data_IF_200908306941
#
_entry.id   IF_200908306941
#
_cell.length_a   1.000
_cell.length_b   1.000
_cell.length_c   1.000
_cell.angle_alpha   90.00
_cell.angle_beta   90.00
_cell.angle_gamma   90.00
#
_symmetry.space_group_name_H-M   'P 1'
#
loop_
_entity.id
_entity.type
_entity.pdbx_description
1 polymer ?
#
# COMPACT_ATOMS: atom_id res chain seq x y z
N UNK A 1 7.40 12.59 12.58
CA UNK A 1 7.62 11.35 11.52
C UNK A 1 7.77 10.03 12.18
N UNK A 2 7.28 9.19 11.52
CA UNK A 2 7.00 7.60 12.07
C UNK A 2 7.57 6.66 10.64
N UNK A 3 8.36 6.44 11.12
CA UNK A 3 8.62 4.72 9.76
C UNK A 3 7.63 3.91 9.94
N UNK A 4 7.11 3.14 9.11
CA UNK A 4 6.24 2.19 9.35
C UNK A 4 6.94 0.82 8.07
N UNK A 5 7.44 -0.15 9.03
CA UNK A 5 7.77 -1.14 7.50
C UNK A 5 6.56 -2.03 7.25
N UNK A 6 7.31 -2.70 5.63
CA UNK A 6 6.53 -3.32 5.12
C UNK A 6 7.18 -4.31 4.47
N UNK A 7 6.77 -5.90 5.55
CA UNK A 7 7.54 -7.00 5.08
C UNK A 7 7.37 -7.98 4.10
N UNK A 8 5.49 -7.72 4.50
CA UNK A 8 4.71 -8.34 3.78
C UNK A 8 3.75 -8.48 2.68
N UNK A 9 3.11 -9.07 1.63
CA UNK A 9 2.07 -8.14 0.87
C UNK A 9 2.31 -9.08 -0.55
N UNK A 10 1.42 -8.91 -1.30
CA UNK A 10 1.64 -8.57 -2.43
C UNK A 10 0.99 -8.11 -3.72
N UNK A 11 1.44 -8.39 -5.00
CA UNK A 11 1.01 -7.60 -6.54
C UNK A 11 -0.44 -8.52 -7.05
N UNK A 12 -1.46 -8.15 -7.13
CA UNK A 12 -2.23 -9.08 -8.49
C UNK A 12 -2.67 -7.98 -9.50
N UNK A 13 -3.05 -8.89 -10.41
CA UNK A 13 -3.56 -8.34 -11.49
C UNK A 13 -4.86 -7.99 -11.23
N UNK A 14 -5.71 -7.47 -11.83
CA UNK A 14 -7.14 -7.12 -12.20
C UNK A 14 -7.97 -8.46 -12.32
N UNK A 15 -7.62 -9.03 -12.36
CA UNK A 15 -8.10 -10.51 -12.57
C UNK A 15 -8.19 -11.66 -11.44
N UNK A 16 -7.18 -11.06 -10.42
CA UNK A 16 -7.00 -11.83 -8.99
C UNK A 16 -5.79 -12.90 -9.35
N UNK A 17 -4.65 -12.78 -10.41
CA UNK A 17 -3.67 -13.44 -10.75
C UNK A 17 -2.74 -12.46 -9.67
N UNK A 18 -2.11 -13.76 -8.66
CA UNK A 18 -0.55 -13.16 -8.01
C UNK A 18 0.35 -12.72 -8.76
N UNK A 19 1.08 -11.86 -9.12
CA UNK A 19 2.41 -11.81 -9.94
C UNK A 19 3.40 -11.60 -9.36
N UNK A 20 3.43 -10.22 -7.94
CA UNK A 20 4.32 -10.51 -7.29
C UNK A 20 4.45 -10.57 -5.78
N UNK A 21 5.68 -11.61 -4.85
CA UNK A 21 5.45 -11.35 -3.40
C UNK A 21 6.21 -9.64 -3.03
N UNK A 22 5.77 -9.18 -1.94
CA UNK A 22 6.85 -7.74 -1.60
C UNK A 22 8.03 -8.62 -0.32
N UNK A 23 9.08 -7.95 -0.73
CA UNK A 23 10.10 -8.77 -0.21
C UNK A 23 10.62 -7.43 0.95
N UNK A 24 10.03 -6.67 0.33
CA UNK A 24 10.88 -5.29 1.67
C UNK A 24 10.41 -4.13 0.73
N UNK A 25 9.89 -2.90 2.05
CA UNK A 25 9.89 -1.59 1.69
C UNK A 25 9.42 -0.83 3.07
N UNK A 26 9.48 0.13 3.20
CA UNK A 26 8.67 0.87 4.30
C UNK A 26 7.84 2.46 4.02
N UNK A 27 7.55 3.00 4.87
CA UNK A 27 6.89 4.59 4.57
C UNK A 27 7.08 5.18 5.54
N UNK A 28 7.88 6.65 5.39
CA UNK A 28 8.21 7.56 6.36
C UNK A 28 6.59 8.44 6.22
N UNK A 29 6.14 8.43 7.03
CA UNK A 29 5.37 8.77 7.41
C UNK A 29 5.42 10.28 8.33
N UNK A 30 4.85 10.92 7.00
CA UNK A 30 4.89 12.97 8.05
C UNK A 30 3.62 13.35 8.43
N UNK A 31 4.09 13.75 9.51
CA UNK A 31 2.05 14.63 9.91
C UNK A 31 2.75 16.09 10.27
N UNK A 32 1.81 16.77 9.53
CA UNK A 32 1.86 18.54 9.58
C UNK A 32 0.59 18.51 10.52
N UNK A 33 0.36 20.25 11.61
CA UNK A 33 -0.39 20.45 12.41
C UNK A 33 -1.95 19.75 11.50
N UNK A 34 -2.14 19.84 10.45
CA UNK A 34 -3.60 19.22 9.98
C UNK A 34 -3.87 17.91 10.43
N UNK A 35 -4.94 17.01 9.87
CA UNK A 35 -5.24 16.04 10.17
C UNK A 35 -4.86 15.12 8.95
N UNK A 36 -4.71 16.06 7.89
CA UNK A 36 -3.61 15.04 6.55
C UNK A 36 -1.86 14.77 6.74
N UNK A 37 -1.65 13.37 6.78
CA UNK A 37 -0.74 12.98 6.98
C UNK A 37 -0.31 12.51 5.59
N UNK A 38 0.93 12.78 5.54
CA UNK A 38 2.46 12.37 4.34
C UNK A 38 2.67 11.11 3.79
N UNK A 39 2.37 10.34 2.94
CA UNK A 39 2.84 8.61 2.78
C UNK A 39 4.20 9.36 1.85
N UNK A 40 5.38 8.23 2.18
CA UNK A 40 6.14 8.43 1.24
C UNK A 40 7.04 7.28 1.57
N UNK A 41 6.33 6.11 1.08
CA UNK A 41 6.81 4.67 0.54
C UNK A 41 7.90 4.25 -0.27
N UNK A 42 8.53 3.39 -0.36
CA UNK A 42 8.75 2.64 -1.58
C UNK A 42 8.85 1.38 -0.75
N UNK A 43 8.82 -0.27 -1.90
CA UNK A 43 8.43 -1.05 -2.07
C UNK A 43 9.37 -1.87 -3.27
N UNK A 44 9.69 -3.20 -2.56
CA UNK A 44 10.15 -4.03 -3.93
C UNK A 44 9.58 -4.86 -3.90
N UNK A 45 9.42 -5.76 -5.00
CA UNK A 45 8.81 -7.24 -4.79
C UNK A 45 9.38 -8.10 -5.98
N UNK A 46 9.08 -9.61 -5.79
CA UNK A 46 9.62 -10.49 -6.59
C UNK A 46 8.64 -11.18 -7.35
N UNK A 47 8.50 -11.72 -8.38
CA UNK A 47 7.99 -12.96 -8.80
C UNK A 47 8.23 -14.33 -7.97
N UNK A 48 7.20 -15.38 -8.13
CA UNK A 48 7.40 -16.26 -7.17
C UNK A 48 9.19 -17.48 -7.90
N UNK A 49 9.67 -16.92 -8.95
CA UNK A 49 10.32 -17.69 -9.28
C UNK A 49 11.73 -16.74 -8.89
N UNK A 50 11.76 -15.68 -8.68
CA UNK A 50 12.64 -14.42 -8.50
C UNK A 50 13.35 -13.83 -9.75
N UNK A 51 12.85 -14.18 -10.93
CA UNK A 51 13.06 -13.55 -12.13
C UNK A 51 13.06 -12.10 -12.27
N UNK A 52 11.52 -11.92 -11.78
CA UNK A 52 10.97 -10.49 -12.37
C UNK A 52 10.96 -9.78 -11.49
N UNK A 53 11.01 -8.70 -11.43
CA UNK A 53 11.02 -7.47 -10.34
C UNK A 53 10.26 -6.69 -10.43
N UNK A 54 9.44 -5.84 -9.54
CA UNK A 54 8.89 -4.41 -9.53
C UNK A 54 9.07 -3.72 -7.90
N UNK A 55 10.02 -2.09 -9.14
CA UNK A 55 10.27 -1.34 -7.38
C UNK A 55 9.36 -0.32 -7.58
N UNK A 56 8.52 -0.15 -6.31
CA UNK A 56 7.77 0.76 -5.60
C UNK A 56 7.95 2.14 -5.34
N UNK A 57 7.95 3.56 -5.88
CA UNK A 57 8.42 4.35 -5.03
C UNK A 57 6.99 5.47 -4.88
N UNK A 58 6.19 5.63 -4.32
CA UNK A 58 5.04 6.40 -3.86
C UNK A 58 5.46 7.21 -2.85
N UNK A 59 4.36 8.91 -2.88
CA UNK A 59 4.11 9.47 -2.27
C UNK A 59 2.81 9.76 -2.55
N UNK A 60 1.69 10.00 -1.08
CA UNK A 60 0.30 10.31 -1.29
C UNK A 60 -0.16 11.32 -0.09
N UNK A 61 -1.07 10.77 0.37
CA UNK A 61 -2.10 11.26 1.62
C UNK A 61 -2.78 10.89 2.42
N UNK A 62 -3.00 10.78 3.03
CA UNK A 62 -4.84 9.87 3.94
C UNK A 62 -4.18 11.11 4.94
N UNK A 63 -6.37 11.32 5.36
CA UNK A 63 -6.62 11.82 6.68
C UNK A 63 -7.20 11.36 7.31
N UNK A 64 -6.37 11.91 8.19
CA UNK A 64 -6.94 10.88 9.83
C UNK A 64 -8.46 11.23 9.86
N UNK A 65 -9.41 10.60 9.94
CA UNK A 65 -10.78 11.39 9.65
C UNK A 65 -11.45 10.07 11.21
N UNK A 66 -12.45 10.38 11.78
CA UNK A 66 -13.32 9.70 12.50
C UNK A 66 -13.21 7.76 12.39
N UNK A 67 -13.08 7.50 11.07
CA UNK A 67 -13.21 6.06 10.23
C UNK A 67 -11.81 5.67 10.45
N UNK A 68 -11.19 6.24 10.13
CA UNK A 68 -9.28 5.97 10.67
C UNK A 68 -9.23 5.62 11.70
N UNK A 69 -9.38 6.91 12.64
CA UNK A 69 -9.33 6.56 14.63
C UNK A 69 -10.10 5.30 14.79
N UNK A 70 -11.45 4.81 14.59
CA UNK A 70 -12.30 3.48 14.69
C UNK A 70 -11.51 2.72 14.22
N UNK A 71 -10.98 2.60 13.37
CA UNK A 71 -10.64 1.90 12.45
C UNK A 71 -8.83 1.21 13.81
N UNK A 72 -8.53 2.14 13.98
CA UNK A 72 -7.09 1.83 14.75
C UNK A 72 -7.45 1.77 16.21
N UNK A 73 -8.62 2.23 17.14
CA UNK A 73 -9.07 2.22 17.96
C UNK A 73 -10.21 0.39 18.22
N UNK A 74 -10.41 0.08 17.49
CA UNK A 74 -11.17 -1.51 17.25
C UNK A 74 -10.09 -2.29 17.82
N UNK A 75 -9.05 -1.98 17.92
CA UNK A 75 -7.88 -3.27 18.52
C UNK A 75 -7.68 -4.80 18.02
N UNK A 76 -7.88 -4.65 16.73
CA UNK A 76 -8.28 -6.03 16.12
C UNK A 76 -9.49 -6.45 16.29
N UNK A 77 -10.57 -6.29 16.51
CA UNK A 77 -12.01 -6.52 16.07
C UNK A 77 -11.82 -7.13 14.76
N UNK A 78 -12.30 -8.34 14.08
CA UNK A 78 -12.19 -8.46 13.44
C UNK A 78 -13.39 -7.84 12.25
N UNK A 79 -12.74 -7.33 11.19
CA UNK A 79 -13.77 -6.18 10.06
C UNK A 79 -13.32 -4.95 10.02
N UNK A 80 -12.99 -4.83 11.17
CA UNK A 80 -12.10 -3.06 11.22
C UNK A 80 -11.57 -2.55 9.90
N UNK A 81 -12.09 -1.94 8.80
CA UNK A 81 -11.65 -1.28 7.94
C UNK A 81 -12.15 -0.40 7.60
N UNK A 82 -11.56 0.77 6.39
CA UNK A 82 -12.01 1.33 5.34
C UNK A 82 -12.47 0.77 4.14
N UNK A 83 -13.71 1.67 3.31
CA UNK A 83 -13.73 1.10 1.97
C UNK A 83 -12.10 1.80 0.98
N UNK A 84 -12.25 1.88 -0.10
CA UNK A 84 -11.44 2.34 -1.29
C UNK A 84 -11.87 3.88 -1.27
N UNK A 85 -10.49 4.55 -0.98
CA UNK A 85 -10.22 5.79 -1.17
C UNK A 85 -10.96 6.56 0.33
N UNK A 86 -11.63 5.56 1.19
CA UNK A 86 -11.77 5.69 2.69
C UNK A 86 -10.73 6.94 3.24
N UNK A 87 -11.00 8.02 4.19
CA UNK A 87 -9.74 9.10 4.70
C UNK A 87 -9.35 9.14 3.68
N UNK A 88 -9.67 9.87 2.64
CA UNK A 88 -8.98 10.30 1.57
C UNK A 88 -7.51 10.04 0.99
N UNK A 89 -7.64 8.59 1.57
CA UNK A 89 -6.47 7.33 0.90
C UNK A 89 -5.63 8.01 -0.36
N UNK A 90 -5.13 8.63 -0.67
CA UNK A 90 -4.84 8.68 -2.12
C UNK A 90 -2.89 8.57 -2.62
N UNK A 91 -2.54 8.09 -3.41
CA UNK A 91 -1.09 7.89 -3.78
C UNK A 91 -0.67 7.70 -5.32
N UNK A 92 0.42 8.20 -5.52
CA UNK A 92 0.59 8.27 -7.13
C UNK A 92 2.00 7.37 -7.12
N UNK A 93 2.08 6.19 -7.42
CA UNK A 93 2.85 5.14 -7.85
C UNK A 93 3.95 5.28 -8.58
N UNK A 94 5.24 5.85 -8.86
CA UNK A 94 6.09 4.59 -9.50
C UNK A 94 6.53 3.69 -9.78
N UNK A 95 6.33 3.20 -10.68
CA UNK A 95 7.07 1.61 -10.91
C UNK A 95 8.15 1.64 -11.93
N UNK A 96 8.88 0.84 -11.21
CA UNK A 96 10.24 -0.04 -12.24
C UNK A 96 10.77 -1.01 -12.26
N UNK A 97 10.47 -1.71 -13.63
CA UNK A 97 10.58 -3.30 -13.65
C UNK A 97 12.15 -3.11 -14.54
N UNK A 98 12.49 -3.92 -14.78
CA UNK A 98 13.22 -4.56 -15.52
C UNK A 98 12.97 -5.70 -16.35
N UNK A 99 11.93 -6.29 -16.62
CA UNK A 99 11.27 -7.07 -16.96
C UNK A 99 10.72 -6.90 -18.41
N UNK A 100 11.37 -7.18 -19.46
CA UNK A 100 10.63 -7.27 -20.44
C UNK A 100 9.02 -7.37 -20.93
N UNK A 101 8.67 -8.02 -19.85
CA UNK A 101 7.20 -8.55 -20.07
C UNK A 101 6.71 -7.34 -19.35
N UNK A 102 7.25 -6.41 -18.41
CA UNK A 102 6.64 -5.24 -17.12
C UNK A 102 7.30 -3.69 -18.11
N UNK A 103 8.13 -3.73 -18.71
CA UNK A 103 8.83 -2.81 -19.36
C UNK A 103 7.89 -1.50 -19.48
N UNK A 104 6.81 -1.71 -19.68
CA UNK A 104 5.39 -1.05 -20.15
C UNK A 104 5.26 0.06 -19.01
N UNK A 105 5.90 -0.82 -17.85
CA UNK A 105 5.39 0.35 -16.18
C UNK A 105 6.09 1.62 -16.65
N UNK A 106 7.02 1.51 -17.01
CA UNK A 106 8.54 2.55 -16.71
C UNK A 106 8.03 3.48 -17.16
N UNK A 107 7.05 4.04 -17.84
CA UNK A 107 6.56 4.54 -19.01
C UNK A 107 5.63 5.29 -18.44
N UNK A 108 4.37 4.51 -17.95
CA UNK A 108 3.43 5.06 -17.60
C UNK A 108 2.71 5.67 -16.53
N UNK A 109 1.86 6.32 -16.45
CA UNK A 109 1.69 7.08 -15.07
C UNK A 109 0.70 6.41 -14.43
N UNK A 110 0.60 6.52 -13.24
CA UNK A 110 -0.58 5.72 -12.06
C UNK A 110 -0.96 6.57 -10.75
N UNK A 111 -2.38 6.58 -10.64
CA UNK A 111 -3.33 7.09 -9.29
C UNK A 111 -3.14 5.69 -8.97
N UNK A 112 -3.40 5.60 -7.59
CA UNK A 112 -4.36 4.68 -6.57
C UNK A 112 -4.89 5.01 -5.80
N UNK A 113 -5.80 4.27 -5.23
CA UNK A 113 -7.01 4.64 -4.19
C UNK A 113 -6.71 3.36 -2.88
N UNK A 114 -6.35 3.55 -2.02
CA UNK A 114 -5.95 3.08 -1.29
C UNK A 114 -7.24 2.54 -0.05
N UNK A 115 -7.16 1.54 0.73
CA UNK A 115 -7.80 1.38 2.13
C UNK A 115 -6.90 0.96 3.14
N UNK A 116 -7.74 0.95 4.65
CA UNK A 116 -6.76 0.54 5.44
C UNK A 116 -7.73 -0.90 6.26
N UNK A 117 -7.17 -1.74 6.60
CA UNK A 117 -7.83 -2.98 7.69
C UNK A 117 -6.96 -3.42 8.57
N UNK A 118 -7.55 -3.46 9.72
CA UNK A 118 -6.89 -4.44 10.88
C UNK A 118 -7.05 -5.39 11.01
N UNK A 119 -6.15 -6.56 11.44
CA UNK A 119 -6.49 -7.80 11.56
C UNK A 119 -6.29 -8.28 13.13
N UNK A 120 -6.51 -9.20 13.53
CA UNK A 120 -5.61 -9.86 14.45
C UNK A 120 -5.38 -11.45 14.49
N UNK A 121 -3.99 -11.09 14.98
CA UNK A 121 -3.65 -13.04 14.71
C UNK A 121 -3.69 -13.53 15.81
N UNK A 122 -3.38 -14.60 15.27
CA UNK A 122 -4.06 -16.29 16.46
C UNK A 122 -3.01 -15.48 17.65
N UNK A 123 -1.61 -14.92 17.38
CA UNK A 123 -0.83 -14.74 19.16
C UNK A 123 -1.66 -13.45 19.40
N UNK A 124 -2.35 -13.00 19.14
CA UNK A 124 -3.03 -11.99 20.03
C UNK A 124 -2.71 -10.61 19.12
N UNK A 125 -2.02 -10.35 18.33
CA UNK A 125 -1.10 -9.38 18.00
C UNK A 125 -2.07 -8.68 16.32
N UNK A 126 -2.12 -7.64 16.64
CA UNK A 126 -2.49 -6.66 14.93
C UNK A 126 -2.09 -6.40 13.84
N UNK A 127 -2.43 -6.47 12.99
CA UNK A 127 -1.67 -6.39 11.77
C UNK A 127 -2.62 -5.14 10.97
N UNK A 128 -1.77 -4.37 10.39
CA UNK A 128 -2.35 -2.96 9.57
C UNK A 128 -2.19 -3.63 8.35
N UNK A 129 -2.69 -3.64 7.33
CA UNK A 129 -2.72 -4.14 6.37
C UNK A 129 -3.25 -3.04 5.37
N UNK A 130 -2.30 -2.31 4.35
CA UNK A 130 -2.40 -1.41 3.68
C UNK A 130 -2.79 -1.93 2.18
N UNK A 131 -4.05 -1.62 1.67
CA UNK A 131 -4.06 -2.39 0.11
C UNK A 131 -4.37 -0.95 -0.33
N UNK A 132 -3.91 -1.04 -2.29
CA UNK A 132 -4.13 -0.21 -2.97
C UNK A 132 -4.38 -0.61 -3.98
N UNK A 133 -5.93 -0.05 -5.19
CA UNK A 133 -6.35 0.18 -6.39
C UNK A 133 -5.28 0.55 -7.33
N UNK A 134 -4.39 0.17 -8.01
CA UNK A 134 -3.38 1.14 -8.88
C UNK A 134 -3.89 1.34 -10.54
N UNK A 135 -4.11 2.53 -10.70
CA UNK A 135 -5.11 2.77 -11.70
C UNK A 135 -3.78 3.41 -13.30
N UNK A 136 -3.86 2.53 -14.31
CA UNK A 136 -2.82 3.71 -15.34
C UNK A 136 -3.83 4.64 -15.73
N UNK A 137 -3.29 5.82 -16.06
CA UNK A 137 -3.63 7.05 -16.62
C UNK A 137 -3.67 6.89 -17.57
N UNK A 138 -5.06 7.25 -18.57
CA UNK A 138 -4.97 7.20 -19.95
C UNK A 138 -5.20 8.79 -20.41
#
# INVERSE_FOLDING_TARGET
MRIVPAFDGHINLPNGEKVFDVVTGSDWQTRGPSDVMGINARVSAVSEDGKENLDLEYYGKIKITQQIENVIAARGETGAGTEWGGGYYFITPRIHSRSERWAWVNDAVFLACGKLTLSRKDDGSSVSTVSYRIYKVE
#
